data_IF_278442193003
#
_entry.id   IF_278442193003
#
_cell.length_a   1.000
_cell.length_b   1.000
_cell.length_c   1.000
_cell.angle_alpha   90.00
_cell.angle_beta   90.00
_cell.angle_gamma   90.00
#
_symmetry.space_group_name_H-M   'P 1'
#
loop_
_entity.id
_entity.type
_entity.pdbx_description
1 polymer ?
#
# COMPACT_ATOMS: atom_id res chain seq x y z
N UNK A 1 -7.21 17.81 11.70
CA UNK A 1 -7.82 17.65 10.57
C UNK A 1 -7.58 18.21 9.94
N UNK A 2 -6.66 17.77 9.00
CA UNK A 2 -6.38 18.63 7.33
C UNK A 2 -7.60 18.18 6.62
N UNK A 3 -7.89 19.54 6.03
CA UNK A 3 -8.95 19.49 5.53
C UNK A 3 -8.99 19.50 3.57
N UNK A 4 -7.71 19.19 3.33
CA UNK A 4 -7.07 19.57 1.78
C UNK A 4 -7.61 18.75 0.78
N UNK A 5 -8.35 17.88 0.94
CA UNK A 5 -8.52 16.52 0.14
C UNK A 5 -10.17 16.45 0.30
N UNK A 6 -11.09 17.25 0.97
CA UNK A 6 -12.43 17.26 0.59
C UNK A 6 -12.91 17.65 -0.66
N UNK A 7 -12.45 18.28 -1.34
CA UNK A 7 -12.79 18.89 -2.60
C UNK A 7 -12.77 17.86 -3.57
N UNK A 8 -11.09 16.98 -3.72
CA UNK A 8 -11.04 15.68 -4.82
C UNK A 8 -11.98 14.57 -4.22
N UNK A 9 -12.14 14.28 -3.27
CA UNK A 9 -13.09 12.41 -3.31
C UNK A 9 -14.58 12.90 -3.70
N UNK A 10 -14.88 14.11 -3.30
CA UNK A 10 -16.45 14.62 -3.85
C UNK A 10 -16.40 14.22 -5.52
N UNK A 11 -15.48 14.75 -6.14
CA UNK A 11 -15.25 15.58 -8.07
C UNK A 11 -15.22 13.45 -8.31
N UNK A 12 -15.05 12.09 -7.37
CA UNK A 12 -14.71 10.83 -7.83
C UNK A 12 -15.79 10.15 -7.72
N UNK A 13 -16.43 10.35 -6.23
CA UNK A 13 -17.51 9.58 -5.95
C UNK A 13 -18.86 10.02 -6.13
N UNK A 14 -19.20 11.29 -6.13
CA UNK A 14 -20.36 12.07 -6.52
C UNK A 14 -21.23 12.25 -4.94
N UNK A 15 -20.20 11.27 -3.55
CA UNK A 15 -20.69 11.57 -1.96
C UNK A 15 -20.85 12.96 -1.53
N UNK A 16 -21.20 13.88 -1.32
CA UNK A 16 -21.03 15.15 -0.31
C UNK A 16 -20.79 14.35 1.03
N UNK A 17 -20.31 14.94 1.97
CA UNK A 17 -20.48 15.11 3.87
C UNK A 17 -18.73 15.42 3.97
N UNK A 18 -18.74 14.66 5.53
CA UNK A 18 -16.84 14.03 6.05
C UNK A 18 -16.97 12.59 5.79
N UNK A 19 -15.85 13.12 5.55
CA UNK A 19 -14.45 11.98 4.93
C UNK A 19 -13.51 11.47 5.96
N UNK A 20 -13.27 10.82 6.17
CA UNK A 20 -12.19 9.97 6.93
C UNK A 20 -10.70 9.25 6.32
N UNK A 21 -9.93 10.02 6.81
CA UNK A 21 -8.64 8.73 7.19
C UNK A 21 -8.44 8.43 7.73
N UNK A 22 -7.48 7.37 7.94
CA UNK A 22 -6.88 6.40 9.02
C UNK A 22 -5.85 7.39 10.15
N UNK A 23 -5.64 7.10 11.20
CA UNK A 23 -5.22 7.96 12.05
C UNK A 23 -3.95 7.06 11.45
N UNK A 24 -2.76 7.15 10.23
CA UNK A 24 -1.47 6.72 10.38
C UNK A 24 -0.73 6.70 11.80
N UNK A 25 -0.12 7.52 12.40
CA UNK A 25 0.26 8.03 13.55
C UNK A 25 0.31 6.79 14.58
N UNK A 26 -1.35 6.17 14.83
CA UNK A 26 -1.82 5.65 15.98
C UNK A 26 -1.53 3.96 15.07
N UNK A 27 -1.97 3.31 13.35
CA UNK A 27 -1.71 2.18 12.83
C UNK A 27 -0.56 1.55 13.27
N UNK A 28 0.50 2.62 12.97
CA UNK A 28 1.48 2.37 12.92
C UNK A 28 2.68 1.86 14.17
N UNK A 29 1.80 2.09 15.09
CA UNK A 29 1.73 1.05 16.62
C UNK A 29 1.93 -0.19 16.89
N UNK A 30 0.72 -0.66 15.79
CA UNK A 30 0.48 -1.83 15.87
C UNK A 30 1.04 -2.60 14.50
N UNK A 31 0.91 -1.70 13.45
CA UNK A 31 1.28 -2.63 12.05
C UNK A 31 1.95 -1.89 11.86
N UNK A 32 3.23 -2.84 10.67
CA UNK A 32 4.34 -2.45 10.20
C UNK A 32 4.47 -1.87 8.22
N UNK A 33 3.06 -1.87 7.87
CA UNK A 33 2.81 -1.34 7.00
C UNK A 33 0.93 -2.12 6.54
N UNK A 34 0.60 -1.22 5.53
CA UNK A 34 -0.63 -1.38 5.19
C UNK A 34 -0.12 -1.85 3.47
N UNK A 35 -0.92 -2.94 2.88
CA UNK A 35 -0.78 -3.50 1.57
C UNK A 35 -2.09 -3.64 1.02
N UNK A 36 -2.34 -2.74 -0.38
CA UNK A 36 -3.39 -3.07 -1.07
C UNK A 36 -3.59 -4.06 -2.47
N UNK A 37 -4.09 -5.33 -1.61
CA UNK A 37 -4.16 -6.38 -2.90
C UNK A 37 -5.02 -5.58 -4.30
N UNK A 38 -4.65 -6.66 -5.49
CA UNK A 38 -4.68 -6.25 -6.78
C UNK A 38 -6.62 -6.30 -6.48
N UNK A 39 -7.41 -7.70 -6.08
CA UNK A 39 -8.64 -7.41 -5.36
C UNK A 39 -9.56 -6.67 -4.85
N UNK A 40 -8.76 -6.16 -3.65
CA UNK A 40 -8.97 -4.98 -2.85
C UNK A 40 -9.24 -3.85 -3.47
N UNK A 41 -8.23 -3.56 -4.40
CA UNK A 41 -7.92 -2.07 -5.14
C UNK A 41 -9.18 -2.32 -6.28
N UNK A 42 -9.35 -3.56 -6.91
CA UNK A 42 -10.21 -3.35 -8.11
C UNK A 42 -11.97 -3.42 -7.89
N UNK A 43 -11.73 -4.44 -6.58
CA UNK A 43 -13.49 -3.69 -5.53
C UNK A 43 -13.83 -2.45 -5.01
N UNK A 44 -12.64 -1.78 -4.52
CA UNK A 44 -13.48 -0.56 -3.78
C UNK A 44 -13.15 0.58 -3.95
N UNK A 45 -11.44 0.39 -5.21
CA UNK A 45 -11.20 1.88 -5.84
C UNK A 45 -12.18 2.82 -5.78
N UNK A 46 -12.38 4.10 -5.53
CA UNK A 46 -12.97 5.00 -5.84
C UNK A 46 -14.79 4.94 -4.83
N UNK A 47 -15.09 3.56 -4.35
CA UNK A 47 -16.20 3.40 -4.04
C UNK A 47 -16.03 4.23 -2.82
N UNK A 48 -17.63 5.04 -2.20
CA UNK A 48 -17.26 5.88 -0.96
C UNK A 48 -17.89 4.20 0.14
N UNK A 49 -16.89 4.58 1.30
CA UNK A 49 -17.42 3.37 2.07
C UNK A 49 -18.14 4.15 3.33
N UNK A 50 -19.55 3.68 3.93
CA UNK A 50 -19.89 4.59 4.85
C UNK A 50 -19.20 4.08 6.44
N UNK A 51 -18.82 4.74 7.31
CA UNK A 51 -17.98 4.00 8.51
C UNK A 51 -19.23 4.52 9.56
N UNK A 52 -20.22 5.22 9.28
CA UNK A 52 -21.10 6.12 10.36
C UNK A 52 -21.33 7.09 10.46
N UNK A 53 -22.39 7.59 11.33
CA UNK A 53 -22.59 9.34 11.46
C UNK A 53 -22.25 10.19 10.47
N UNK A 54 -22.85 9.44 9.46
CA UNK A 54 -22.67 10.44 8.21
C UNK A 54 -21.06 11.12 7.81
N UNK A 55 -20.68 10.13 7.96
CA UNK A 55 -18.81 9.99 7.86
C UNK A 55 -18.53 8.85 6.74
N UNK A 56 -17.52 9.05 6.17
CA UNK A 56 -17.48 7.52 5.14
C UNK A 56 -16.14 8.00 4.58
N UNK A 57 -15.55 6.80 3.82
CA UNK A 57 -13.65 6.48 3.44
C UNK A 57 -13.92 6.32 2.18
N UNK A 58 -12.98 6.23 1.66
CA UNK A 58 -12.79 5.98 0.11
C UNK A 58 -10.94 5.10 0.08
N UNK A 59 -10.73 4.15 -0.52
CA UNK A 59 -9.72 4.27 -1.02
C UNK A 59 -8.83 4.62 -1.90
N UNK A 60 -8.33 5.68 -1.74
CA UNK A 60 -7.79 6.91 -3.20
C UNK A 60 -6.03 6.97 -3.03
N UNK A 61 -5.86 7.42 -4.09
CA UNK A 61 -4.40 7.88 -3.97
C UNK A 61 -3.68 6.07 -3.57
N UNK A 62 -4.07 5.03 -4.20
CA UNK A 62 -3.06 4.01 -4.22
C UNK A 62 -3.46 3.19 -5.54
N UNK A 63 -1.93 2.68 -5.68
CA UNK A 63 -2.23 1.56 -7.12
C UNK A 63 -2.59 0.43 -6.74
N UNK A 64 -2.78 -0.89 -7.35
CA UNK A 64 -3.05 -2.05 -6.94
C UNK A 64 -1.94 -2.69 -6.72
N UNK A 65 -1.90 -3.18 -5.57
CA UNK A 65 -0.61 -4.38 -5.57
C UNK A 65 0.67 -3.49 -4.34
N UNK A 66 0.19 -2.24 -4.22
CA UNK A 66 1.10 -1.45 -3.34
C UNK A 66 1.47 -1.74 -1.64
N UNK A 67 2.22 -1.55 -1.14
CA UNK A 67 2.25 -1.92 -0.12
C UNK A 67 3.36 -0.61 0.34
N UNK A 68 2.72 0.39 1.16
CA UNK A 68 3.33 1.35 2.01
C UNK A 68 3.75 1.14 3.79
N UNK A 69 5.20 1.04 3.80
CA UNK A 69 5.50 0.76 5.35
C UNK A 69 5.28 1.96 6.09
N UNK A 70 4.96 1.36 7.38
CA UNK A 70 4.56 2.69 8.08
C UNK A 70 5.85 2.62 9.52
N UNK A 71 6.96 1.35 9.58
CA UNK A 71 7.54 1.54 10.83
C UNK A 71 8.82 0.92 9.93
N UNK A 72 10.17 2.05 9.84
CA UNK A 72 11.92 1.07 9.76
C UNK A 72 11.91 -0.43 10.34
N UNK A 73 11.40 -1.21 9.96
CA UNK A 73 11.43 -2.33 11.41
C UNK A 73 11.67 -3.35 10.41
N UNK A 74 12.01 -3.50 9.19
CA UNK A 74 12.64 -5.01 8.44
C UNK A 74 13.80 -5.12 9.52
N UNK A 75 14.21 -5.92 10.56
CA UNK A 75 15.40 -6.17 11.55
C UNK A 75 16.16 -6.77 9.87
N UNK A 76 17.53 -6.22 9.89
CA UNK A 76 18.26 -6.81 8.84
C UNK A 76 18.25 -8.38 9.20
N UNK A 77 18.12 -9.83 8.02
CA UNK A 77 18.19 -10.55 8.58
C UNK A 77 19.38 -10.86 8.24
N UNK A 78 20.61 -10.88 8.70
CA UNK A 78 21.69 -11.09 8.88
C UNK A 78 22.71 -10.52 7.70
N UNK A 79 23.94 -10.65 7.22
CA UNK A 79 25.26 -9.40 6.76
C UNK A 79 24.07 -9.53 5.40
N UNK A 80 24.74 -8.53 4.61
CA UNK A 80 24.14 -8.11 3.42
C UNK A 80 24.78 -9.00 2.69
N UNK A 81 23.92 -9.80 1.96
CA UNK A 81 24.45 -10.51 0.56
C UNK A 81 24.37 -9.96 -0.67
N UNK A 82 25.42 -10.34 -1.33
CA UNK A 82 25.27 -9.42 -2.83
C UNK A 82 25.48 -11.02 -3.80
N UNK A 83 23.88 -10.72 -4.51
CA UNK A 83 23.97 -11.34 -5.48
C UNK A 83 24.22 -11.76 -7.12
N UNK A 84 24.53 -12.07 -8.02
CA UNK A 84 25.24 -11.94 -9.30
C UNK A 84 24.69 -12.45 -10.14
N UNK A 85 23.71 -12.43 -11.37
CA UNK A 85 23.04 -13.21 -11.80
C UNK A 85 24.50 -13.37 -13.49
N UNK A 86 24.60 -15.07 -13.37
CA UNK A 86 25.27 -15.85 -14.08
C UNK A 86 24.62 -15.50 -15.99
N UNK A 87 25.20 -14.66 -16.42
CA UNK A 87 25.17 -14.22 -17.80
C UNK A 87 25.26 -15.62 -18.73
N UNK A 88 26.17 -16.26 -18.62
CA UNK A 88 26.39 -17.61 -19.13
C UNK A 88 25.59 -18.49 -19.19
N UNK A 89 24.75 -18.94 -18.26
CA UNK A 89 23.50 -19.83 -17.95
C UNK A 89 22.11 -20.12 -18.96
N UNK A 90 22.58 -19.35 -20.15
CA UNK A 90 20.67 -19.99 -21.00
C UNK A 90 21.05 -21.10 -21.70
N UNK A 91 20.44 -22.30 -20.49
CA UNK A 91 19.72 -23.39 -20.64
C UNK A 91 19.55 -24.36 -19.73
N UNK A 92 17.81 -24.57 -18.86
CA UNK A 92 18.18 -25.54 -17.90
C UNK A 92 17.75 -24.45 -17.12
N UNK A 93 16.74 -25.28 -16.33
CA UNK A 93 15.81 -24.62 -15.03
C UNK A 93 17.00 -24.27 -13.68
N UNK A 94 18.15 -23.51 -14.10
CA UNK A 94 18.49 -22.86 -12.59
C UNK A 94 18.86 -21.51 -12.63
N UNK A 95 18.21 -21.11 -11.57
CA UNK A 95 18.28 -19.72 -11.58
C UNK A 95 19.17 -18.92 -11.43
N UNK A 96 20.05 -18.43 -12.54
CA UNK A 96 21.30 -18.49 -12.83
C UNK A 96 21.72 -17.17 -11.57
N UNK A 97 21.78 -17.23 -10.42
CA UNK A 97 22.09 -16.36 -9.66
C UNK A 97 23.16 -17.08 -8.43
N UNK A 98 24.36 -16.09 -8.48
CA UNK A 98 24.94 -16.85 -7.18
C UNK A 98 25.33 -16.17 -6.00
N UNK A 99 25.89 -15.99 -5.30
CA UNK A 99 26.65 -15.20 -4.20
C UNK A 99 27.81 -15.17 -4.29
N UNK A 100 28.01 -13.85 -4.72
CA UNK A 100 29.84 -13.52 -3.96
C UNK A 100 30.33 -12.50 -3.14
#
# INVERSE_FOLDING_TARGET
MTSSRRHDWYRHTGRHGAWAIPNWLEVREHYDAVHVTVVGYLTTAGLAIEIGDGVATVLAGWSPDATAWLTDVLPKSGPDEHWRRDSAMVRGHDHGWRRV
#
